data_IF_556160235498
#
_entry.id   IF_556160235498
#
_cell.length_a   1.000
_cell.length_b   1.000
_cell.length_c   1.000
_cell.angle_alpha   90.00
_cell.angle_beta   90.00
_cell.angle_gamma   90.00
#
_symmetry.space_group_name_H-M   'P 1'
#
loop_
_entity.id
_entity.type
_entity.pdbx_description
1 polymer ?
#
# COMPACT_ATOMS: atom_id res chain seq x y z
N UNK A 1 6.67 -5.13 11.66
CA UNK A 1 7.44 -4.82 12.93
C UNK A 1 8.78 -4.06 12.60
N UNK A 2 9.11 -3.21 13.41
CA UNK A 2 10.64 -2.94 13.38
C UNK A 2 11.28 -3.66 14.57
N UNK A 3 12.65 -3.63 14.76
CA UNK A 3 13.23 -3.81 16.36
C UNK A 3 13.88 -3.11 16.44
N UNK A 4 13.81 -2.73 17.58
CA UNK A 4 14.68 -1.61 18.26
C UNK A 4 15.97 -2.07 18.77
N UNK A 5 16.95 -2.00 18.56
CA UNK A 5 18.30 -2.69 18.93
C UNK A 5 18.78 -2.11 20.13
N UNK A 6 18.30 -1.19 21.20
CA UNK A 6 18.47 -0.32 22.54
C UNK A 6 17.75 -0.76 23.51
N UNK A 7 16.27 -1.32 23.37
CA UNK A 7 15.34 -1.89 23.55
C UNK A 7 15.09 -3.66 24.06
N UNK A 8 15.94 -3.93 23.34
CA UNK A 8 15.76 -5.55 22.27
C UNK A 8 14.15 -6.23 22.19
N UNK A 9 13.09 -4.93 21.60
CA UNK A 9 11.64 -4.94 21.39
C UNK A 9 11.70 -4.74 20.01
N UNK A 10 10.30 -5.30 19.49
CA UNK A 10 9.73 -5.01 18.39
C UNK A 10 8.59 -3.94 18.40
N UNK A 11 8.80 -2.81 17.83
CA UNK A 11 7.59 -1.64 17.47
C UNK A 11 6.97 -2.61 16.01
N UNK A 12 5.33 -1.88 16.36
CA UNK A 12 4.36 -2.08 15.29
C UNK A 12 4.68 -1.23 14.62
N UNK A 13 4.67 -0.81 13.30
CA UNK A 13 4.56 0.11 12.13
C UNK A 13 4.19 0.03 11.19
N UNK A 14 3.23 0.85 10.66
CA UNK A 14 2.53 0.86 9.31
C UNK A 14 3.04 1.97 8.51
N UNK A 15 3.21 1.83 7.54
CA UNK A 15 3.21 2.90 5.92
C UNK A 15 1.71 3.07 5.83
N UNK A 16 1.60 4.22 5.07
CA UNK A 16 0.31 4.11 3.88
C UNK A 16 1.08 5.08 2.93
N UNK A 17 0.36 3.96 1.40
CA UNK A 17 1.02 4.13 0.62
C UNK A 17 -0.27 5.07 -0.13
N UNK A 18 -0.28 6.16 -0.63
CA UNK A 18 -1.43 6.65 -1.55
C UNK A 18 -0.95 6.07 -3.05
N UNK A 19 -2.01 5.26 -3.94
CA UNK A 19 -2.42 4.75 -4.84
C UNK A 19 -3.35 4.88 -6.08
N UNK A 20 -3.13 5.57 -7.22
CA UNK A 20 -4.65 5.23 -7.63
C UNK A 20 -5.32 4.08 -8.26
N UNK A 21 -6.51 4.62 -7.84
CA UNK A 21 -7.11 2.86 -8.16
C UNK A 21 -8.07 3.50 -9.69
N UNK A 22 -7.60 2.63 -11.13
CA UNK A 22 -8.87 2.61 -12.05
C UNK A 22 -10.31 1.78 -11.65
N UNK A 23 -11.32 2.58 -12.32
CA UNK A 23 -12.00 1.93 -12.37
C UNK A 23 -12.50 0.88 -12.77
N UNK A 24 -11.77 -0.07 -13.23
CA UNK A 24 -11.88 -1.76 -13.73
C UNK A 24 -11.62 -2.38 -12.38
N UNK A 25 -10.67 -2.10 -11.74
CA UNK A 25 -10.23 -2.50 -10.60
C UNK A 25 -11.69 -2.81 -9.23
N UNK A 26 -12.33 -1.88 -9.03
CA UNK A 26 -13.38 -1.94 -8.04
C UNK A 26 -13.02 -2.51 -6.76
N UNK A 27 -11.25 -1.90 -6.37
CA UNK A 27 -11.28 -1.69 -5.16
C UNK A 27 -12.18 -0.84 -4.21
N UNK A 28 -12.54 -2.08 -3.15
CA UNK A 28 -13.01 -1.20 -1.64
C UNK A 28 -12.26 -0.82 -0.17
N UNK A 29 -12.93 -0.49 0.61
CA UNK A 29 -12.29 -0.20 1.63
C UNK A 29 -12.50 -1.95 2.29
N UNK A 30 -10.41 -2.36 3.28
CA UNK A 30 -11.23 -3.44 3.65
C UNK A 30 -10.23 -5.04 2.77
N UNK A 31 -10.46 -4.52 1.45
CA UNK A 31 -9.92 -5.49 0.29
C UNK A 31 -8.34 -5.26 0.58
N UNK A 32 -7.73 -6.78 0.95
CA UNK A 32 -5.98 -6.66 -0.16
C UNK A 32 -5.98 -6.69 -1.13
N UNK A 33 -5.19 -5.86 -1.37
CA UNK A 33 -4.95 -5.35 -2.54
C UNK A 33 -3.30 -5.64 -3.49
N UNK A 34 -2.88 -5.96 -4.66
CA UNK A 34 -0.98 -5.74 -4.95
C UNK A 34 -1.26 -4.35 -5.68
N UNK A 35 -0.27 -3.76 -5.34
CA UNK A 35 0.51 -2.19 -6.15
C UNK A 35 1.01 -2.44 -6.81
N UNK A 36 1.25 -1.48 -7.82
CA UNK A 36 2.61 -1.45 -8.84
C UNK A 36 3.17 -0.37 -8.84
N UNK A 37 4.56 -0.03 -8.69
CA UNK A 37 5.21 1.51 -9.49
C UNK A 37 4.58 1.93 -10.82
N UNK A 38 4.28 3.26 -10.90
CA UNK A 38 4.01 3.47 -11.93
C UNK A 38 4.52 5.44 -12.36
N UNK A 39 4.46 5.78 -13.37
CA UNK A 39 4.77 7.33 -13.65
C UNK A 39 4.33 7.93 -12.60
N UNK A 40 4.82 9.39 -11.94
CA UNK A 40 4.18 10.03 -10.73
C UNK A 40 3.07 10.86 -11.90
N UNK A 41 1.77 10.33 -11.08
CA UNK A 41 0.25 10.19 -11.64
C UNK A 41 0.01 11.49 -10.88
N UNK A 42 0.36 12.31 -9.56
CA UNK A 42 0.11 13.58 -9.07
C UNK A 42 1.43 13.93 -8.10
N UNK A 43 1.48 14.87 -7.13
CA UNK A 43 2.52 14.88 -6.25
C UNK A 43 2.78 13.91 -5.69
N UNK A 44 1.80 13.11 -4.80
CA UNK A 44 2.07 12.08 -3.93
C UNK A 44 1.74 10.32 -4.50
N UNK A 45 1.21 10.47 -6.01
CA UNK A 45 0.52 9.05 -6.54
C UNK A 45 1.40 8.61 -7.52
N UNK A 46 2.17 7.89 -7.17
CA UNK A 46 3.05 7.00 -8.01
C UNK A 46 2.93 5.70 -7.96
N UNK A 47 2.24 5.09 -7.65
CA UNK A 47 1.73 3.20 -7.57
C UNK A 47 0.10 3.58 -8.02
N UNK A 48 -0.10 2.49 -8.53
CA UNK A 48 -1.28 1.80 -9.24
C UNK A 48 -1.86 0.60 -8.87
N UNK A 49 -2.96 0.19 -8.43
CA UNK A 49 -3.66 -0.73 -8.24
C UNK A 49 -4.23 -1.55 -9.05
N UNK A 50 -3.62 -2.97 -9.40
CA UNK A 50 -3.94 -3.92 -10.05
C UNK A 50 -4.90 -5.55 -9.82
N UNK A 51 -4.66 -6.13 -8.45
CA UNK A 51 -5.15 -6.82 -8.84
C UNK A 51 -6.04 -6.73 -7.06
N UNK A 52 -7.09 -7.58 -6.98
CA UNK A 52 -7.81 -7.55 -5.73
C UNK A 52 -7.07 -9.13 -5.50
N UNK A 53 -6.74 -9.58 -3.84
CA UNK A 53 -6.54 -10.92 -3.48
C UNK A 53 -7.38 -11.31 -3.17
N UNK A 54 -8.59 -11.02 -2.06
CA UNK A 54 -9.88 -11.57 -1.90
C UNK A 54 -10.96 -11.57 -2.45
N UNK A 55 -10.68 -11.61 -4.19
CA UNK A 55 -11.64 -12.27 -4.89
C UNK A 55 -11.48 -13.32 -5.79
#
# INVERSE_FOLDING_TARGET
>A
MKYDSKYERYQRRSSRIQAHSPASVGAQEGDAVTIMECRPLSKTKSFVIIERRDA
#
